data_IF_313643625162
#
_entry.id   IF_313643625162
#
_cell.length_a   1.000
_cell.length_b   1.000
_cell.length_c   1.000
_cell.angle_alpha   90.00
_cell.angle_beta   90.00
_cell.angle_gamma   90.00
#
_symmetry.space_group_name_H-M   'P 1'
#
loop_
_entity.id
_entity.type
_entity.pdbx_description
1 polymer ?
#
# COMPACT_ATOMS: atom_id res chain seq x y z
N UNK A 1 -8.80 -3.10 18.13
CA UNK A 1 -9.94 -3.99 17.77
C UNK A 1 -8.87 -4.71 15.87
N UNK A 2 -8.51 -3.71 15.48
CA UNK A 2 -8.23 -4.04 14.08
C UNK A 2 -8.63 -4.68 13.04
N UNK A 3 -9.70 -4.23 13.35
CA UNK A 3 -11.17 -5.26 12.16
C UNK A 3 -11.25 -5.94 12.23
N UNK A 4 -11.52 -6.80 13.86
CA UNK A 4 -11.64 -7.96 14.38
C UNK A 4 -12.49 -8.08 15.56
N UNK A 5 -13.40 -8.71 15.54
CA UNK A 5 -14.06 -9.18 16.59
C UNK A 5 -13.36 -10.25 17.78
N UNK A 6 -12.26 -11.01 17.06
CA UNK A 6 -11.35 -11.57 18.36
C UNK A 6 -10.66 -10.49 19.36
N UNK A 7 -10.48 -9.15 19.42
CA UNK A 7 -9.72 -8.25 19.89
C UNK A 7 -11.32 -7.18 20.14
N UNK A 8 -12.28 -7.76 20.15
CA UNK A 8 -13.39 -7.04 20.77
C UNK A 8 -13.42 -6.40 22.37
N UNK A 9 -13.20 -7.33 23.10
CA UNK A 9 -13.45 -7.51 24.70
C UNK A 9 -11.59 -6.77 25.08
N UNK A 10 -10.47 -6.38 23.57
CA UNK A 10 -9.31 -5.87 24.55
C UNK A 10 -9.70 -4.74 25.23
N UNK A 11 -8.65 -4.47 26.20
CA UNK A 11 -8.94 -3.00 27.04
C UNK A 11 -8.70 -2.29 26.31
N UNK A 12 -9.23 -0.76 26.19
CA UNK A 12 -8.80 1.00 25.87
C UNK A 12 -7.01 1.09 26.14
N UNK A 13 -6.83 1.06 24.82
CA UNK A 13 -5.43 1.43 25.02
C UNK A 13 -5.05 2.84 25.94
N UNK A 14 -3.67 3.09 26.34
CA UNK A 14 -4.01 3.66 27.96
C UNK A 14 -2.59 4.86 27.47
N UNK A 15 -2.02 4.83 26.24
CA UNK A 15 -1.12 5.64 25.32
C UNK A 15 -1.56 6.14 24.28
N UNK A 16 -1.04 7.43 23.58
CA UNK A 16 -1.14 7.05 21.82
C UNK A 16 -0.04 6.31 21.32
N UNK A 17 -0.41 5.46 20.09
CA UNK A 17 0.95 5.27 19.27
C UNK A 17 2.07 6.72 19.13
N UNK A 18 3.11 6.59 18.75
CA UNK A 18 3.81 7.72 18.17
C UNK A 18 3.62 8.32 17.08
N UNK A 19 3.17 7.42 15.99
CA UNK A 19 2.20 8.30 15.04
C UNK A 19 1.20 9.06 15.42
N UNK A 20 0.37 8.63 16.41
CA UNK A 20 -0.89 9.57 16.39
C UNK A 20 -0.53 10.43 17.81
N UNK A 21 0.72 10.35 18.40
CA UNK A 21 1.44 11.72 20.07
C UNK A 21 1.71 12.65 18.65
N UNK A 22 2.51 12.21 17.60
CA UNK A 22 2.97 13.22 16.58
C UNK A 22 1.96 14.00 15.81
N UNK A 23 0.54 13.55 15.23
CA UNK A 23 -0.26 14.26 14.89
C UNK A 23 -1.14 15.00 15.96
N UNK A 24 -1.29 15.02 17.04
CA UNK A 24 -2.13 15.83 18.03
C UNK A 24 -1.04 16.70 18.58
N UNK A 25 0.36 16.69 18.40
CA UNK A 25 1.08 17.54 18.89
C UNK A 25 1.36 18.54 17.86
N UNK A 26 1.42 18.44 16.48
CA UNK A 26 1.23 19.19 15.38
C UNK A 26 -0.35 19.59 15.33
N UNK A 27 -0.97 20.00 16.56
CA UNK A 27 -2.25 20.42 16.24
C UNK A 27 -3.68 20.01 15.69
N UNK A 28 -3.32 18.24 14.84
CA UNK A 28 -4.31 17.28 14.13
C UNK A 28 -5.42 16.86 15.43
N UNK A 29 -6.48 17.06 14.91
CA UNK A 29 -7.64 16.97 15.52
C UNK A 29 -7.96 15.15 15.26
N UNK A 30 -8.24 13.88 15.99
CA UNK A 30 -8.49 12.54 15.71
C UNK A 30 -10.11 12.82 15.76
N UNK A 31 -10.97 12.48 14.35
CA UNK A 31 -12.31 12.97 14.24
C UNK A 31 -12.58 11.44 13.75
N UNK A 32 -12.20 10.03 14.27
CA UNK A 32 -12.81 8.76 14.11
C UNK A 32 -11.57 7.68 13.80
N UNK A 33 -12.10 6.81 13.57
CA UNK A 33 -11.44 5.43 13.56
C UNK A 33 -12.40 4.74 12.33
N UNK A 34 -11.92 4.43 11.57
CA UNK A 34 -11.87 4.15 10.03
C UNK A 34 -12.43 2.17 9.65
N UNK A 35 -12.83 1.93 8.92
CA UNK A 35 -13.28 0.32 8.68
C UNK A 35 -11.76 0.34 7.84
N UNK A 36 -11.44 -1.21 8.32
CA UNK A 36 -10.07 -1.75 7.85
C UNK A 36 -10.15 -3.17 7.57
N UNK A 37 -9.61 -3.66 6.62
CA UNK A 37 -9.51 -5.23 6.76
C UNK A 37 -9.21 -5.85 7.77
N UNK A 38 -9.75 -7.06 8.25
CA UNK A 38 -8.85 -8.17 9.45
C UNK A 38 -7.54 -8.15 9.53
N UNK A 39 -7.45 -7.55 10.51
CA UNK A 39 -5.93 -7.63 10.99
C UNK A 39 -4.66 -7.01 10.20
N UNK A 40 -5.26 -5.95 8.87
CA UNK A 40 -5.10 -6.09 7.82
C UNK A 40 -4.26 -7.00 6.72
N UNK A 41 -4.71 -7.76 6.39
CA UNK A 41 -4.82 -9.09 5.59
C UNK A 41 -5.58 -9.17 4.03
N UNK A 42 -5.48 -7.83 3.49
CA UNK A 42 -5.69 -8.07 1.94
C UNK A 42 -5.58 -6.81 1.67
N UNK A 43 -5.46 -6.73 0.30
CA UNK A 43 -5.35 -5.07 -0.67
C UNK A 43 -6.83 -5.08 -1.16
N UNK A 44 -7.55 -6.03 -1.04
CA UNK A 44 -8.90 -5.86 -1.35
C UNK A 44 -9.63 -5.17 -0.80
N UNK A 45 -9.79 -4.95 0.70
CA UNK A 45 -10.58 -4.05 1.34
C UNK A 45 -11.77 -4.36 2.04
N UNK A 46 -12.55 -5.60 2.16
CA UNK A 46 -13.18 -6.88 2.69
C UNK A 46 -13.46 -6.99 4.13
N UNK A 47 -14.19 -7.12 4.77
CA UNK A 47 -14.22 -7.05 6.24
C UNK A 47 -15.53 -7.96 6.67
N UNK A 48 -15.46 -9.93 7.10
CA UNK A 48 -16.73 -9.97 7.32
C UNK A 48 -17.67 -9.82 8.55
N UNK A 49 -16.87 -8.69 9.09
CA UNK A 49 -17.51 -8.21 10.84
C UNK A 49 -17.96 -6.94 11.01
N UNK A 50 -18.35 -6.13 9.44
CA UNK A 50 -17.86 -5.09 9.21
C UNK A 50 -18.44 -4.46 7.82
N UNK A 51 -19.61 -3.68 7.68
CA UNK A 51 -19.63 -3.42 6.51
C UNK A 51 -18.63 -2.91 5.47
N UNK A 52 -18.30 -3.43 4.24
CA UNK A 52 -16.99 -2.76 3.55
C UNK A 52 -17.64 -1.30 3.29
N UNK A 53 -17.11 -0.03 3.42
CA UNK A 53 -17.76 1.15 2.14
C UNK A 53 -16.98 0.64 0.77
N UNK A 54 -17.90 1.27 -0.01
CA UNK A 54 -17.81 1.03 -1.29
C UNK A 54 -16.63 2.54 -1.95
N UNK A 55 -15.80 2.25 -2.76
CA UNK A 55 -15.05 2.90 -3.23
C UNK A 55 -15.49 4.08 -3.63
N UNK A 56 -14.86 5.45 -3.51
CA UNK A 56 -15.22 6.53 -3.94
C UNK A 56 -14.23 7.77 -4.56
N UNK A 57 -14.40 8.20 -5.94
CA UNK A 57 -13.31 8.25 -6.73
C UNK A 57 -13.33 10.00 -6.06
N UNK A 58 -12.12 10.15 -5.47
CA UNK A 58 -11.78 11.95 -4.99
C UNK A 58 -12.44 12.85 -6.16
N UNK A 59 -11.95 12.65 -7.00
CA UNK A 59 -11.98 13.67 -8.34
C UNK A 59 -13.47 13.60 -9.30
N UNK A 60 -14.01 12.69 -9.18
CA UNK A 60 -15.06 12.57 -9.77
C UNK A 60 -16.83 12.09 -9.40
N UNK A 61 -16.60 11.71 -8.41
CA UNK A 61 -17.69 11.41 -7.06
C UNK A 61 -17.90 9.77 -6.80
N UNK A 62 -18.79 9.70 -6.57
CA UNK A 62 -19.32 8.01 -6.43
C UNK A 62 -18.90 7.08 -8.08
N UNK A 63 -18.08 6.18 -7.91
CA UNK A 63 -18.23 5.26 -9.34
C UNK A 63 -19.57 5.07 -9.49
N UNK A 64 -19.29 4.40 -11.38
CA UNK A 64 -20.58 4.84 -11.62
C UNK A 64 -20.68 2.54 -11.51
N UNK A 65 -22.29 2.29 -11.96
CA UNK A 65 -22.58 1.07 -11.57
C UNK A 65 -22.64 0.52 -9.84
N UNK A 66 -22.52 -0.79 -10.08
CA UNK A 66 -22.45 -1.60 -8.69
C UNK A 66 -21.73 -1.06 -8.31
N UNK A 67 -21.41 -1.57 -6.59
CA UNK A 67 -20.57 -0.96 -5.42
C UNK A 67 -19.16 -1.99 -6.14
N UNK A 68 -18.20 -1.29 -6.15
CA UNK A 68 -16.73 -1.71 -6.37
C UNK A 68 -16.09 -1.59 -4.84
N UNK A 69 -14.83 -2.12 -4.57
CA UNK A 69 -14.11 -2.57 -3.10
C UNK A 69 -13.06 -1.29 -3.50
N UNK A 70 -12.88 -0.86 -2.19
CA UNK A 70 -12.20 0.48 -1.87
C UNK A 70 -10.81 0.13 -2.02
N UNK A 71 -10.22 -0.61 -2.42
CA UNK A 71 -8.81 -1.23 -1.90
C UNK A 71 -8.57 -1.41 -0.33
N UNK A 72 -7.31 -1.97 0.23
CA UNK A 72 -7.23 -2.12 1.47
C UNK A 72 -5.83 -2.44 1.81
N UNK A 73 -5.69 -2.31 2.67
CA UNK A 73 -6.04 -2.71 4.36
C UNK A 73 -6.58 -1.84 4.70
N UNK A 74 -6.30 -0.17 4.67
CA UNK A 74 -6.41 0.74 5.16
C UNK A 74 -7.72 1.26 4.10
N UNK A 75 -9.04 0.60 4.46
CA UNK A 75 -10.16 0.16 3.40
C UNK A 75 -11.19 2.21 3.84
N UNK A 76 -11.24 2.35 4.86
CA UNK A 76 -12.42 3.22 5.09
C UNK A 76 -11.39 4.83 5.13
N UNK A 77 -10.33 4.46 5.71
CA UNK A 77 -9.54 5.28 5.89
C UNK A 77 -9.42 6.28 4.74
N UNK A 78 -9.13 5.36 3.10
CA UNK A 78 -9.28 6.77 1.74
C UNK A 78 -10.49 6.44 1.75
N UNK A 79 -11.34 6.11 1.62
CA UNK A 79 -12.77 6.75 1.31
C UNK A 79 -13.26 7.78 2.34
N UNK A 80 -12.99 7.82 3.57
CA UNK A 80 -12.74 9.11 4.57
C UNK A 80 -12.16 10.33 3.86
N UNK A 81 -10.83 9.96 3.33
CA UNK A 81 -10.22 10.97 2.88
C UNK A 81 -10.93 11.66 1.11
N UNK A 82 -11.15 10.78 1.11
CA UNK A 82 -11.72 10.75 -0.62
C UNK A 82 -12.95 11.47 -0.57
N UNK A 83 -14.06 10.92 0.22
CA UNK A 83 -15.41 11.81 0.37
C UNK A 83 -15.04 12.97 1.18
N UNK A 84 -13.81 13.32 1.35
CA UNK A 84 -13.82 14.58 2.18
C UNK A 84 -14.05 14.86 3.70
N UNK A 85 -14.38 13.63 4.20
CA UNK A 85 -14.74 13.29 5.68
C UNK A 85 -13.77 13.97 6.85
N UNK A 86 -12.29 13.38 6.04
CA UNK A 86 -11.08 14.30 6.55
C UNK A 86 -10.24 14.61 5.56
N UNK A 87 -9.18 15.71 6.07
CA UNK A 87 -8.32 15.74 5.72
C UNK A 87 -7.02 14.72 5.02
N UNK A 88 -6.49 14.06 6.17
CA UNK A 88 -5.78 12.57 6.32
C UNK A 88 -5.64 11.73 6.71
N UNK A 89 -5.79 10.44 6.43
CA UNK A 89 -6.09 8.96 7.15
C UNK A 89 -4.70 8.39 7.51
N UNK A 90 -4.62 8.05 9.10
CA UNK A 90 -3.72 7.57 9.16
C UNK A 90 -4.00 5.53 8.69
N UNK A 91 -2.48 4.92 8.30
CA UNK A 91 -2.88 3.86 8.25
C UNK A 91 -1.61 2.84 8.41
N UNK A 92 -1.57 1.74 7.71
CA UNK A 92 -0.17 1.12 7.62
C UNK A 92 0.11 0.57 5.86
N UNK A 93 1.16 0.31 5.39
CA UNK A 93 1.52 -0.41 4.13
C UNK A 93 2.48 -1.14 4.76
N UNK A 94 2.49 -2.69 4.56
CA UNK A 94 2.90 -4.35 4.58
C UNK A 94 3.11 -4.36 2.94
N UNK A 95 2.46 -4.74 2.03
CA UNK A 95 2.29 -5.08 1.04
C UNK A 95 1.63 -4.39 0.14
N UNK A 96 0.97 -2.79 0.39
CA UNK A 96 0.65 -1.89 -0.67
C UNK A 96 -0.86 -1.33 -0.18
N UNK A 97 -0.65 -1.44 1.34
CA UNK A 97 -2.36 -1.14 2.17
C UNK A 97 -2.74 0.28 2.46
N UNK A 98 -1.56 1.20 2.01
CA UNK A 98 -2.02 2.90 1.78
C UNK A 98 -2.01 3.06 -0.13
N UNK A 99 -0.70 2.54 -0.89
CA UNK A 99 -0.86 2.77 -1.71
C UNK A 99 -2.36 2.24 -3.12
N UNK A 100 -2.63 0.92 -2.57
CA UNK A 100 -3.76 0.04 -3.25
C UNK A 100 -5.02 1.08 -2.85
N UNK A 101 -5.08 1.71 -1.86
CA UNK A 101 -6.90 2.02 -2.05
C UNK A 101 -6.63 3.68 -2.38
N UNK A 102 -5.44 4.31 -2.00
CA UNK A 102 -5.40 5.34 -3.01
C UNK A 102 -5.66 5.28 -4.01
N UNK A 103 -5.05 4.42 -4.67
CA UNK A 103 -5.48 3.68 -6.56
C UNK A 103 -6.75 3.96 -7.01
N UNK A 104 -7.49 3.37 -5.70
CA UNK A 104 -8.80 2.74 -6.01
C UNK A 104 -9.75 3.86 -5.62
N UNK A 105 -9.47 4.83 -4.84
CA UNK A 105 -9.97 6.38 -4.76
C UNK A 105 -9.92 7.55 -5.32
N UNK A 106 -8.81 7.48 -6.24
CA UNK A 106 -8.18 8.69 -6.51
C UNK A 106 -7.84 9.90 -5.81
N UNK A 107 -6.92 9.13 -4.59
CA UNK A 107 -6.55 10.23 -3.99
C UNK A 107 -4.66 9.64 -3.76
N UNK A 108 -3.83 10.35 -2.95
CA UNK A 108 -2.81 10.46 -2.85
C UNK A 108 -2.26 9.01 -1.80
N UNK A 109 -1.82 8.54 -2.15
CA UNK A 109 -1.09 7.42 -0.44
C UNK A 109 0.53 7.27 -0.89
N UNK A 110 1.06 8.14 0.30
CA UNK A 110 2.52 7.62 0.33
C UNK A 110 3.05 7.42 1.13
N UNK A 111 3.57 5.86 0.85
CA UNK A 111 4.08 4.74 2.14
C UNK A 111 5.59 5.10 1.84
N UNK A 112 6.24 5.85 2.99
CA UNK A 112 7.93 6.09 3.69
C UNK A 112 8.56 5.01 3.36
N UNK A 113 10.15 4.85 3.53
CA UNK A 113 11.55 4.26 3.48
C UNK A 113 10.63 3.21 5.24
N UNK A 114 10.74 1.93 5.03
CA UNK A 114 10.74 1.48 6.19
C UNK A 114 11.09 2.03 7.32
N UNK A 115 10.52 2.36 8.42
CA UNK A 115 11.28 2.62 9.90
C UNK A 115 11.48 4.19 10.00
N UNK A 116 10.91 4.88 8.88
CA UNK A 116 11.10 6.42 9.57
C UNK A 116 10.00 6.98 10.54
N UNK A 117 9.14 6.13 10.79
CA UNK A 117 7.87 6.29 10.83
C UNK A 117 7.75 5.18 12.23
N UNK A 118 7.80 5.45 13.46
CA UNK A 118 7.29 4.40 14.27
C UNK A 118 6.06 3.56 14.20
N UNK A 119 5.97 2.18 14.19
CA UNK A 119 5.28 1.31 14.24
C UNK A 119 4.55 0.94 15.50
N UNK A 120 5.09 1.40 16.73
CA UNK A 120 5.14 0.83 17.90
C UNK A 120 3.50 1.65 18.87
N UNK A 121 2.99 0.14 19.14
CA UNK A 121 1.50 0.78 19.36
C UNK A 121 0.35 0.05 18.44
N UNK A 122 0.97 -0.29 17.25
CA UNK A 122 0.26 -0.83 16.27
C UNK A 122 -0.04 -2.53 16.17
N UNK A 123 -1.18 -3.21 15.77
CA UNK A 123 -1.23 -4.03 15.95
C UNK A 123 -0.50 -4.41 14.87
N UNK A 124 0.40 -5.84 14.72
CA UNK A 124 1.47 -6.24 13.57
C UNK A 124 0.94 -6.62 12.99
N UNK A 125 0.76 -6.89 11.29
CA UNK A 125 0.96 -7.79 10.22
C UNK A 125 2.49 -8.13 9.96
N UNK A 126 3.66 -7.49 9.74
CA UNK A 126 4.92 -7.92 9.89
C UNK A 126 5.84 -6.78 10.12
N UNK A 127 6.45 -7.20 11.37
CA UNK A 127 7.54 -6.51 12.12
C UNK A 127 8.26 -5.61 10.80
N UNK A 128 8.69 -6.61 10.17
CA UNK A 128 10.05 -6.43 9.31
C UNK A 128 9.31 -5.75 8.53
N UNK A 129 8.43 -5.46 7.69
CA UNK A 129 7.31 -4.61 6.66
C UNK A 129 6.27 -4.17 6.93
N UNK A 130 6.14 -3.94 8.11
CA UNK A 130 4.89 -2.89 8.30
C UNK A 130 5.55 -1.29 8.65
N UNK A 131 4.86 -0.35 7.21
CA UNK A 131 5.17 1.30 7.67
C UNK A 131 4.08 1.62 8.00
N UNK A 132 3.84 2.95 9.07
CA UNK A 132 2.58 3.49 8.92
C UNK A 132 3.05 4.81 8.55
N UNK A 133 2.07 5.24 8.00
CA UNK A 133 1.99 6.39 6.89
C UNK A 133 0.54 6.81 6.50
N UNK A 134 0.02 7.70 5.40
CA UNK A 134 -1.03 8.38 5.59
C UNK A 134 -1.43 8.73 3.98
N UNK A 135 -2.66 8.70 4.01
CA UNK A 135 -3.18 9.20 2.54
C UNK A 135 -3.52 10.54 3.11
N UNK A 136 -3.89 11.34 1.61
CA UNK A 136 -4.45 12.83 1.74
C UNK A 136 -4.64 12.76 0.12
N UNK A 137 -5.21 14.11 -0.46
CA UNK A 137 -5.55 14.36 -1.56
C UNK A 137 -4.78 14.85 -2.46
N UNK A 138 -3.49 15.36 -1.95
CA UNK A 138 -2.64 16.25 -2.91
C UNK A 138 -1.11 15.15 -2.03
N UNK A 139 -0.25 15.39 -2.90
CA UNK A 139 0.90 15.47 -2.74
C UNK A 139 1.79 16.16 -1.66
N UNK A 140 1.51 18.19 -2.07
CA UNK A 140 1.82 18.73 -1.09
C UNK A 140 1.37 18.29 0.55
N UNK A 141 -0.44 17.84 0.79
CA UNK A 141 -0.91 17.39 2.00
C UNK A 141 -0.20 15.99 2.79
N UNK A 142 0.45 15.27 1.78
CA UNK A 142 1.35 13.85 1.61
C UNK A 142 2.62 14.00 2.53
N UNK A 143 3.68 15.32 1.62
CA UNK A 143 4.62 15.85 2.40
C UNK A 143 4.38 16.57 3.79
N UNK A 144 3.59 17.10 4.14
CA UNK A 144 3.13 17.76 5.62
C UNK A 144 2.76 16.61 6.47
N UNK A 145 1.91 15.62 6.31
CA UNK A 145 1.62 14.63 7.49
C UNK A 145 3.12 13.83 7.55
N UNK A 146 3.84 13.11 6.32
CA UNK A 146 4.78 12.92 6.44
C UNK A 146 5.98 13.42 7.42
N UNK A 147 6.26 14.65 7.04
CA UNK A 147 7.46 15.64 7.95
C UNK A 147 6.90 15.29 9.48
N UNK A 148 5.22 15.25 9.46
CA UNK A 148 5.10 15.38 11.05
C UNK A 148 5.22 13.77 11.60
N UNK A 149 4.62 12.57 10.47
CA UNK A 149 5.03 11.52 10.92
C UNK A 149 6.36 10.93 11.20
N UNK A 150 7.06 11.67 10.65
CA UNK A 150 8.46 11.23 10.69
C UNK A 150 9.42 12.18 11.38
N UNK A 151 8.89 13.20 12.15
CA UNK A 151 9.39 14.31 12.50
C UNK A 151 10.94 14.58 12.08
N UNK A 152 10.56 15.06 10.91
CA UNK A 152 11.76 14.86 9.52
C UNK A 152 11.24 15.81 8.68
N UNK A 153 12.14 16.99 8.20
CA UNK A 153 11.84 17.79 7.48
C UNK A 153 11.72 17.32 5.90
N UNK A 154 11.25 17.68 4.61
CA UNK A 154 11.35 16.72 3.32
C UNK A 154 12.24 18.10 2.66
N UNK A 155 13.24 17.78 1.96
CA UNK A 155 13.62 18.59 1.14
C UNK A 155 13.02 19.16 0.33
N UNK A 156 12.61 19.97 -0.18
CA UNK A 156 11.82 20.71 -1.54
C UNK A 156 12.78 20.86 -2.60
N UNK A 157 12.24 20.16 -3.68
CA UNK A 157 12.70 20.98 -5.39
C UNK A 157 11.80 21.42 -5.92
N UNK A 158 12.41 22.66 -6.77
CA UNK A 158 11.85 23.48 -7.89
C UNK A 158 12.20 22.59 -9.13
N UNK A 159 13.04 21.96 -8.80
CA UNK A 159 13.28 21.00 -10.55
C UNK A 159 12.87 21.01 -11.16
N UNK A 160 12.52 20.88 -12.65
CA UNK A 160 11.73 20.79 -13.83
C UNK A 160 11.48 19.26 -13.97
N UNK A 161 10.87 18.52 -14.65
CA UNK A 161 10.23 17.19 -14.85
C UNK A 161 12.08 16.95 -15.74
N UNK A 162 12.16 17.89 -16.64
CA UNK A 162 13.47 17.42 -17.54
C UNK A 162 14.76 17.27 -16.44
N UNK A 163 15.01 17.58 -15.41
CA UNK A 163 16.25 17.37 -14.34
C UNK A 163 15.66 15.68 -13.05
N UNK A 164 15.01 15.09 -13.88
CA UNK A 164 14.84 13.67 -12.95
C UNK A 164 14.96 13.09 -14.27
N UNK A 165 15.67 11.75 -13.58
CA UNK A 165 15.63 10.52 -14.67
C UNK A 165 15.19 9.22 -13.38
N UNK A 166 14.01 9.10 -14.65
CA UNK A 166 12.89 8.29 -14.62
C UNK A 166 12.72 6.74 -15.43
N UNK A 167 12.81 5.90 -14.81
CA UNK A 167 12.66 4.85 -15.59
C UNK A 167 11.50 4.25 -15.44
N UNK A 168 10.76 3.08 -16.01
CA UNK A 168 9.81 2.47 -16.43
C UNK A 168 10.03 0.24 -16.16
N UNK A 169 10.09 0.28 -15.44
CA UNK A 169 10.66 -1.23 -15.26
C UNK A 169 9.15 -2.43 -15.69
N UNK A 170 9.67 -3.03 -16.66
CA UNK A 170 9.39 -3.41 -17.91
C UNK A 170 8.59 -5.27 -16.95
N UNK A 171 9.65 -5.47 -16.51
CA UNK A 171 8.75 -7.23 -16.01
C UNK A 171 8.41 -6.81 -14.54
N UNK A 172 7.56 -7.74 -14.46
CA UNK A 172 6.17 -7.90 -13.20
C UNK A 172 5.10 -6.81 -13.51
N UNK A 173 5.85 -5.40 -13.40
CA UNK A 173 4.73 -4.43 -12.97
C UNK A 173 4.12 -4.34 -14.60
N UNK A 174 4.31 -4.59 -15.20
CA UNK A 174 3.30 -4.43 -16.76
C UNK A 174 3.00 -5.58 -16.97
N UNK A 175 2.77 -6.89 -16.52
CA UNK A 175 2.15 -7.87 -16.62
C UNK A 175 0.83 -8.25 -16.53
N UNK A 176 -0.17 -8.18 -17.87
CA UNK A 176 -1.53 -8.76 -17.74
C UNK A 176 -2.28 -7.72 -17.07
N UNK A 177 -1.68 -6.10 -17.65
CA UNK A 177 -2.57 -5.06 -16.58
C UNK A 177 -3.75 -5.25 -17.52
N UNK A 178 -5.00 -4.77 -16.59
CA UNK A 178 -6.23 -4.28 -17.41
C UNK A 178 -6.55 -3.65 -18.53
N UNK A 179 -6.96 -3.49 -19.03
CA UNK A 179 -6.81 -1.86 -20.56
C UNK A 179 -7.25 -1.17 -19.72
N UNK A 180 -7.92 -0.62 -18.81
CA UNK A 180 -7.97 0.62 -18.54
C UNK A 180 -7.21 1.34 -17.07
N UNK A 181 -6.33 0.42 -16.99
CA UNK A 181 -4.78 0.37 -16.31
C UNK A 181 -3.67 0.86 -17.23
N UNK A 182 -3.89 -0.11 -18.09
CA UNK A 182 -2.68 0.31 -19.11
C UNK A 182 -2.72 1.79 -20.37
N UNK A 183 -3.80 1.49 -20.41
CA UNK A 183 -4.54 2.92 -21.43
C UNK A 183 -3.98 4.45 -20.16
N UNK A 184 -4.09 4.18 -18.73
CA UNK A 184 -4.54 5.52 -18.33
C UNK A 184 -2.80 5.41 -18.01
N UNK A 185 -2.25 4.77 -17.71
CA UNK A 185 -0.47 4.60 -17.36
C UNK A 185 0.32 5.02 -18.59
N UNK A 186 -0.16 4.37 -19.83
CA UNK A 186 0.78 5.21 -21.21
C UNK A 186 0.45 6.36 -21.36
N UNK A 187 -1.03 6.71 -21.11
CA UNK A 187 -1.33 8.39 -21.28
C UNK A 187 -0.52 9.27 -20.39
N UNK A 188 -0.68 8.92 -19.33
CA UNK A 188 0.33 9.50 -18.48
C UNK A 188 1.40 9.68 -18.64
N UNK A 189 2.39 8.46 -19.42
CA UNK A 189 3.60 8.50 -19.60
C UNK A 189 4.08 9.22 -20.84
N UNK A 190 2.96 9.91 -21.33
CA UNK A 190 2.79 10.35 -23.14
C UNK A 190 2.51 12.16 -22.30
N UNK A 191 1.95 12.53 -21.27
CA UNK A 191 2.44 13.47 -20.48
C UNK A 191 3.06 13.74 -20.34
N UNK A 192 4.26 13.19 -19.51
CA UNK A 192 5.68 13.19 -18.83
C UNK A 192 6.75 13.54 -19.77
N UNK A 193 6.37 12.97 -20.55
CA UNK A 193 7.58 12.58 -21.86
C UNK A 193 6.91 14.34 -22.74
N UNK A 194 5.67 14.87 -23.00
CA UNK A 194 5.91 15.88 -23.40
C UNK A 194 5.71 17.28 -22.78
N UNK A 195 6.01 17.22 -21.39
CA UNK A 195 6.07 18.15 -20.06
C UNK A 195 8.12 17.94 -20.19
N UNK A 196 8.77 17.01 -21.07
CA UNK A 196 10.12 17.25 -21.24
C UNK A 196 10.47 15.85 -19.58
N UNK A 197 9.82 15.32 -19.45
CA UNK A 197 10.59 14.29 -18.24
C UNK A 197 11.56 13.08 -19.18
N UNK A 198 12.75 12.68 -18.82
CA UNK A 198 13.18 12.12 -19.19
C UNK A 198 13.06 10.40 -18.53
N UNK A 199 12.19 9.19 -19.38
CA UNK A 199 11.45 7.98 -19.18
C UNK A 199 12.31 7.05 -19.65
N UNK A 200 13.48 6.38 -19.04
CA UNK A 200 13.95 5.19 -19.76
C UNK A 200 13.11 3.57 -19.26
N UNK A 201 13.02 2.76 -20.18
CA UNK A 201 12.64 1.49 -20.06
C UNK A 201 13.63 0.29 -19.20
N UNK A 202 13.65 -0.43 -18.50
CA UNK A 202 14.25 -1.30 -17.96
C UNK A 202 14.06 -2.51 -17.03
N UNK A 203 14.66 -3.34 -17.57
CA UNK A 203 14.67 -4.88 -17.13
C UNK A 203 14.73 -4.87 -15.82
N UNK A 204 13.65 -5.33 -14.62
CA UNK A 204 14.21 -5.50 -13.52
C UNK A 204 13.81 -7.19 -13.42
N UNK A 205 14.48 -8.57 -13.77
CA UNK A 205 13.96 -9.95 -13.61
C UNK A 205 14.31 -10.40 -11.87
N UNK A 206 15.25 -9.55 -11.27
CA UNK A 206 15.43 -9.99 -9.81
C UNK A 206 13.84 -9.48 -8.85
N UNK A 207 12.69 -9.00 -9.63
CA UNK A 207 11.25 -8.77 -9.15
C UNK A 207 10.75 -10.39 -9.06
N UNK A 208 11.13 -11.35 -10.29
CA UNK A 208 10.09 -12.44 -10.32
C UNK A 208 10.61 -13.70 -9.29
N UNK A 209 12.13 -13.26 -8.97
CA UNK A 209 12.44 -14.39 -7.85
C UNK A 209 11.51 -13.79 -5.76
N UNK A 210 10.79 -12.88 -6.38
CA UNK A 210 9.99 -12.84 -4.79
C UNK A 210 8.86 -13.87 -4.54
N UNK A 211 7.95 -14.48 -5.77
CA UNK A 211 7.26 -15.74 -5.32
C UNK A 211 8.63 -17.00 -4.90
N UNK A 212 9.57 -17.64 -5.84
CA UNK A 212 10.32 -18.60 -5.14
C UNK A 212 10.93 -18.54 -3.79
N UNK A 213 11.27 -17.34 -3.39
CA UNK A 213 11.94 -16.74 -2.27
C UNK A 213 11.07 -17.36 -1.05
N UNK A 214 9.45 -16.88 -1.31
CA UNK A 214 8.98 -16.96 -0.64
C UNK A 214 7.99 -18.07 0.13
N UNK A 215 8.34 -19.42 -1.02
CA UNK A 215 7.62 -20.20 -1.40
C UNK A 215 7.81 -21.68 -0.08
N UNK A 216 8.87 -21.52 0.83
CA UNK A 216 8.91 -22.22 2.01
C UNK A 216 7.55 -21.63 3.15
N UNK A 217 7.23 -19.63 3.07
CA UNK A 217 6.72 -19.16 3.77
C UNK A 217 7.18 -17.50 3.77
N UNK A 218 6.15 -16.87 4.14
CA UNK A 218 6.35 -15.22 4.14
C UNK A 218 6.79 -14.56 5.73
N UNK A 219 7.64 -13.64 5.39
CA UNK A 219 7.70 -12.85 6.51
C UNK A 219 6.49 -12.47 7.16
N UNK A 220 5.14 -12.49 6.36
CA UNK A 220 4.06 -11.85 7.06
C UNK A 220 3.79 -12.66 7.55
N UNK A 221 3.40 -14.11 6.99
CA UNK A 221 3.26 -15.64 7.62
C UNK A 221 3.45 -15.26 9.02
N UNK A 222 5.07 -15.90 9.29
CA UNK A 222 5.62 -16.29 10.25
C UNK A 222 5.43 -15.02 11.22
N UNK A 223 6.08 -13.38 10.83
CA UNK A 223 5.46 -12.79 12.30
C UNK A 223 4.07 -12.77 12.48
N UNK A 224 3.11 -12.57 11.55
CA UNK A 224 1.44 -12.93 12.28
C UNK A 224 1.59 -13.66 13.18
N UNK A 225 1.62 -14.98 12.63
CA UNK A 225 1.41 -16.24 13.55
C UNK A 225 2.21 -15.76 15.07
N UNK A 226 3.64 -15.42 14.51
CA UNK A 226 4.24 -15.28 16.34
C UNK A 226 3.21 -14.07 16.97
N UNK A 227 2.69 -13.13 16.75
CA UNK A 227 2.21 -12.70 17.25
C UNK A 227 0.49 -13.18 17.57
N UNK A 228 -0.15 -13.25 17.10
CA UNK A 228 -1.61 -14.34 16.44
C UNK A 228 -1.64 -15.38 17.47
N UNK A 229 -0.57 -16.34 17.61
CA UNK A 229 -0.35 -17.12 18.27
C UNK A 229 -1.23 -17.56 19.85
N UNK A 230 -1.41 -16.12 20.50
CA UNK A 230 -1.93 -16.62 21.84
C UNK A 230 -3.50 -16.06 21.52
N UNK A 231 -3.61 -15.82 20.80
CA UNK A 231 -5.46 -14.96 20.33
C UNK A 231 -6.06 -16.19 19.40
N UNK A 232 -5.36 -16.89 18.53
CA UNK A 232 -5.79 -17.87 17.32
C UNK A 232 -5.69 -19.00 19.26
N UNK A 233 -5.41 -19.27 19.71
CA UNK A 233 -5.81 -20.16 20.97
C UNK A 233 -7.01 -20.04 21.68
N UNK A 234 -7.33 -19.22 21.58
CA UNK A 234 -8.78 -18.75 22.49
C UNK A 234 -10.10 -18.27 21.60
N UNK A 235 -9.68 -17.70 20.28
CA UNK A 235 -10.60 -16.82 19.60
C UNK A 235 -10.59 -17.29 17.72
N UNK A 236 -10.03 -18.55 17.49
CA UNK A 236 -9.69 -18.93 16.31
C UNK A 236 -10.92 -18.62 15.66
N UNK A 237 -12.05 -19.59 15.79
CA UNK A 237 -13.61 -19.18 15.00
C UNK A 237 -13.72 -17.57 15.35
N UNK A 238 -13.30 -16.64 15.88
CA UNK A 238 -13.62 -15.74 15.51
C UNK A 238 -12.97 -14.43 14.59
N UNK A 239 -12.00 -15.59 13.53
CA UNK A 239 -11.08 -14.71 12.52
C UNK A 239 -11.82 -14.98 11.40
N UNK A 240 -11.39 -13.91 10.41
CA UNK A 240 -12.21 -14.84 9.02
C UNK A 240 -11.63 -15.43 8.64
N UNK A 241 -12.19 -16.49 7.79
CA UNK A 241 -11.07 -17.70 7.59
C UNK A 241 -10.50 -17.44 6.67
N UNK A 242 -10.24 -16.62 5.53
CA UNK A 242 -9.51 -16.27 4.94
C UNK A 242 -7.83 -15.67 5.46
N UNK A 243 -8.22 -14.85 6.46
CA UNK A 243 -7.21 -14.29 7.21
C UNK A 243 -6.57 -15.20 8.07
N UNK A 244 -7.23 -16.20 9.04
CA UNK A 244 -6.67 -17.18 9.26
C UNK A 244 -5.69 -18.19 8.84
N UNK A 245 -6.35 -18.59 8.01
CA UNK A 245 -5.54 -19.62 7.09
C UNK A 245 -4.27 -18.82 6.86
N UNK A 246 -3.87 -17.93 6.32
CA UNK A 246 -2.80 -17.13 5.85
C UNK A 246 -1.62 -16.80 7.21
N UNK A 247 -2.23 -16.86 8.35
CA UNK A 247 -1.46 -16.27 9.95
C UNK A 247 -1.15 -18.23 9.65
N UNK A 248 -1.97 -19.27 9.92
CA UNK A 248 -1.57 -20.24 9.95
C UNK A 248 -0.31 -20.82 9.31
N UNK A 249 -0.47 -19.95 8.14
CA UNK A 249 0.90 -20.78 7.44
C UNK A 249 2.22 -21.03 8.17
N UNK A 250 2.37 -19.35 8.52
CA UNK A 250 3.47 -19.06 9.90
C UNK A 250 3.82 -20.25 10.73
N UNK A 251 2.86 -21.16 11.04
CA UNK A 251 3.13 -22.11 12.25
C UNK A 251 3.75 -23.16 11.55
N UNK A 252 4.11 -23.58 10.16
CA UNK A 252 4.86 -24.66 8.97
C UNK A 252 5.82 -24.03 9.12
N UNK A 253 6.76 -23.08 9.55
CA UNK A 253 8.09 -22.15 9.41
C UNK A 253 8.83 -22.21 10.18
N UNK A 254 10.13 -23.14 9.98
CA UNK A 254 10.97 -23.23 10.75
C UNK A 254 11.43 -21.58 11.45
N UNK A 255 12.22 -21.27 12.36
CA UNK A 255 13.68 -20.86 12.69
C UNK A 255 14.94 -20.74 11.38
N UNK A 256 15.21 -21.64 10.96
CA UNK A 256 16.05 -21.88 9.77
C UNK A 256 15.51 -21.13 8.60
N UNK A 257 14.22 -21.60 8.28
CA UNK A 257 13.62 -21.50 7.27
C UNK A 257 13.67 -19.62 7.22
N UNK A 258 13.04 -19.20 7.94
CA UNK A 258 12.80 -17.89 8.40
C UNK A 258 14.34 -16.74 8.08
N UNK A 259 15.15 -17.35 8.68
CA UNK A 259 16.67 -16.80 9.01
C UNK A 259 17.06 -16.58 7.29
N UNK A 260 17.15 -17.97 6.60
CA UNK A 260 17.34 -17.99 5.58
C UNK A 260 16.38 -17.32 4.77
N UNK A 261 15.40 -17.33 4.75
CA UNK A 261 14.45 -15.97 3.91
C UNK A 261 14.82 -14.19 4.25
N UNK A 262 15.40 -14.13 5.60
CA UNK A 262 15.77 -12.81 5.94
C UNK A 262 17.30 -12.23 4.60
N UNK A 263 18.20 -13.56 4.93
CA UNK A 263 19.41 -13.47 3.96
C UNK A 263 18.82 -13.33 2.77
N UNK A 264 18.03 -13.97 2.16
CA UNK A 264 17.71 -14.23 0.83
C UNK A 264 16.95 -12.77 0.70
N UNK A 265 16.41 -12.29 1.15
CA UNK A 265 15.71 -11.07 0.87
C UNK A 265 16.76 -9.81 0.96
N UNK A 266 17.79 -9.80 2.31
CA UNK A 266 19.03 -8.52 2.10
C UNK A 266 19.46 -8.67 0.65
N UNK A 267 20.32 -10.00 0.57
CA UNK A 267 21.01 -10.03 -0.80
C UNK A 267 20.23 -9.48 -1.86
N UNK A 268 18.70 -9.67 -2.34
CA UNK A 268 18.04 -9.58 -3.20
C UNK A 268 17.74 -8.03 -3.19
N UNK A 269 17.56 -7.16 -1.80
CA UNK A 269 17.74 -5.81 -1.56
C UNK A 269 18.93 -5.23 -2.59
N UNK A 270 19.90 -5.92 -1.61
CA UNK A 270 21.70 -4.78 -2.67
C UNK A 270 21.32 -5.43 -3.83
N UNK A 271 20.65 -6.36 -4.71
CA UNK A 271 21.11 -6.29 -6.03
C UNK A 271 19.88 -5.09 -6.57
N UNK A 272 18.58 -5.00 -5.99
CA UNK A 272 17.88 -4.33 -6.41
C UNK A 272 18.55 -2.71 -6.78
N UNK A 273 18.86 -2.49 -5.20
CA UNK A 273 19.75 -1.52 -4.96
C UNK A 273 20.19 -0.81 -6.07
N UNK A 274 21.41 -1.73 -6.09
CA UNK A 274 22.13 -1.37 -7.63
C UNK A 274 21.76 -1.04 -8.88
N UNK A 275 20.73 -1.54 -9.11
CA UNK A 275 19.81 -1.90 -10.26
C UNK A 275 19.29 -0.53 -10.63
N UNK A 276 18.46 0.06 -9.61
CA UNK A 276 17.70 1.18 -9.34
C UNK A 276 18.47 2.57 -9.10
N UNK A 277 19.70 2.45 -8.85
CA UNK A 277 20.45 3.58 -8.22
C UNK A 277 21.08 4.67 -9.24
N UNK A 278 20.72 4.48 -10.34
CA UNK A 278 21.25 5.26 -11.31
C UNK A 278 19.66 6.41 -11.64
N UNK A 279 18.73 5.76 -10.85
CA UNK A 279 17.34 6.74 -11.30
C UNK A 279 16.91 7.66 -10.00
N UNK A 280 15.94 8.87 -10.14
CA UNK A 280 15.51 8.98 -8.98
C UNK A 280 14.36 8.99 -8.68
N UNK A 281 13.47 8.01 -9.51
CA UNK A 281 12.18 7.42 -9.44
C UNK A 281 12.04 6.76 -10.52
N UNK A 282 11.19 5.43 -10.35
CA UNK A 282 10.62 4.77 -10.91
C UNK A 282 9.29 4.87 -11.29
N UNK A 283 8.50 4.56 -12.18
CA UNK A 283 7.27 4.54 -12.44
C UNK A 283 6.37 3.46 -12.55
N UNK A 284 5.18 3.02 -11.90
CA UNK A 284 4.99 1.57 -12.62
C UNK A 284 3.29 1.86 -12.00
N UNK A 285 1.91 1.22 -12.97
CA UNK A 285 1.01 1.08 -12.65
C UNK A 285 0.86 0.80 -10.74
N UNK A 286 0.03 1.70 -10.14
CA UNK A 286 0.04 1.22 -8.87
C UNK A 286 -0.24 -0.31 -8.54
N UNK A 287 -1.63 -0.66 -8.83
CA UNK A 287 -2.20 -1.92 -9.04
C UNK A 287 -2.44 -2.44 -10.59
N UNK A 288 -1.96 -3.82 -10.78
CA UNK A 288 -2.47 -4.16 -12.07
C UNK A 288 -3.98 -4.03 -12.72
N UNK A 289 -5.24 -4.32 -11.69
CA UNK A 289 -6.62 -3.99 -12.04
C UNK A 289 -7.41 -2.84 -11.77
N UNK A 290 -8.33 -2.33 -11.73
CA UNK A 290 -9.52 -1.44 -11.94
C UNK A 290 -10.51 -2.17 -10.60
N UNK A 291 -10.74 -1.20 -9.74
CA UNK A 291 -11.02 -1.54 -8.27
C UNK A 291 -12.50 -2.87 -8.89
N UNK A 292 -12.50 -4.27 -8.20
CA UNK A 292 -13.25 -5.54 -8.65
C UNK A 292 -14.90 -4.43 -8.07
N UNK A 293 -15.71 -5.84 -8.43
CA UNK A 293 -17.02 -5.54 -7.85
C UNK A 293 -16.94 -6.03 -6.72
N UNK A 294 -17.33 -5.43 -5.83
CA UNK A 294 -17.95 -5.89 -4.30
C UNK A 294 -18.82 -7.39 -4.34
N UNK A 295 -20.12 -6.96 -5.17
CA UNK A 295 -20.05 -8.96 -4.57
C UNK A 295 -19.50 -9.74 -5.68
N UNK A 296 -18.18 -9.65 -6.49
CA UNK A 296 -17.21 -10.99 -6.65
C UNK A 296 -16.21 -11.22 -5.67
N UNK A 297 -16.17 -10.39 -4.69
CA UNK A 297 -14.99 -10.76 -3.99
C UNK A 297 -15.61 -10.40 -1.80
N UNK A 298 -16.71 -10.77 -2.33
CA UNK A 298 -17.24 -10.47 -0.92
C UNK A 298 -16.81 -11.46 0.13
N UNK A 299 -16.79 -11.70 1.32
CA UNK A 299 -16.54 -12.83 2.21
C UNK A 299 -18.03 -13.63 1.99
N UNK A 300 -17.26 -15.27 1.74
CA UNK A 300 -18.02 -16.82 1.56
C UNK A 300 -17.20 -17.33 0.53
N UNK A 301 -16.97 -18.46 0.58
CA UNK A 301 -16.29 -19.09 -0.06
C UNK A 301 -16.30 -19.25 -1.31
N UNK A 302 -17.78 -19.61 -1.84
CA UNK A 302 -18.04 -19.79 -3.27
C UNK A 302 -17.45 -18.68 -4.22
N UNK A 303 -16.67 -17.39 -3.27
CA UNK A 303 -15.98 -16.05 -3.92
C UNK A 303 -14.73 -16.11 -3.40
N UNK A 304 -13.95 -17.20 -2.84
CA UNK A 304 -12.63 -17.39 -1.92
C UNK A 304 -11.70 -17.46 -3.65
N UNK A 305 -11.66 -17.91 -4.39
CA UNK A 305 -11.36 -18.50 -5.57
C UNK A 305 -10.60 -16.82 -6.64
N UNK A 306 -11.70 -15.92 -6.69
CA UNK A 306 -11.92 -14.58 -6.94
C UNK A 306 -11.18 -14.00 -6.11
N UNK A 307 -11.62 -14.02 -5.08
CA UNK A 307 -11.24 -13.12 -4.04
C UNK A 307 -9.49 -13.30 -4.26
N UNK A 308 -8.93 -14.60 -3.71
CA UNK A 308 -7.28 -14.30 -4.00
C UNK A 308 -6.39 -13.76 -5.21
N UNK A 309 -7.33 -14.43 -6.20
CA UNK A 309 -7.01 -13.84 -7.50
C UNK A 309 -6.96 -12.84 -7.82
N UNK A 310 -7.78 -11.82 -7.32
CA UNK A 310 -7.73 -10.19 -7.04
C UNK A 310 -6.81 -9.92 -6.21
N UNK A 311 -6.45 -10.35 -4.99
CA UNK A 311 -5.92 -9.99 -4.14
C UNK A 311 -4.43 -10.09 -4.83
N UNK A 312 -4.14 -11.02 -5.21
CA UNK A 312 -2.82 -11.42 -5.76
C UNK A 312 -2.79 -10.53 -6.76
N UNK A 313 -3.31 -9.89 -7.86
CA UNK A 313 -3.35 -8.94 -8.70
C UNK A 313 -2.86 -7.00 -7.86
N UNK A 314 -3.51 -7.14 -7.04
CA UNK A 314 -3.46 -5.95 -6.63
C UNK A 314 -2.00 -5.68 -5.62
N UNK A 315 -1.55 -6.31 -4.90
CA UNK A 315 -0.57 -6.66 -3.82
C UNK A 315 0.61 -7.01 -5.65
N UNK A 316 0.43 -7.32 -6.38
CA UNK A 316 2.10 -7.45 -6.92
C UNK A 316 2.70 -6.76 -7.46
N UNK A 317 2.61 -5.05 -7.49
CA UNK A 317 3.41 -4.15 -8.06
C UNK A 317 3.67 -3.67 -6.67
N UNK A 318 2.45 -3.42 -6.15
CA UNK A 318 3.07 -2.84 -4.20
C UNK A 318 4.04 -3.51 -2.97
N UNK A 319 3.94 -5.10 -3.29
CA UNK A 319 4.69 -6.08 -2.98
C UNK A 319 6.48 -5.55 -3.01
N UNK A 320 6.67 -5.77 -3.94
CA UNK A 320 7.97 -5.22 -4.68
C UNK A 320 8.96 -3.99 -3.49
N UNK A 321 8.18 -3.23 -3.65
CA UNK A 321 8.75 -2.04 -2.57
C UNK A 321 8.31 -2.12 -1.08
N UNK A 322 7.73 -3.18 -0.84
CA UNK A 322 7.39 -3.63 0.85
C UNK A 322 8.89 -4.41 0.97
N UNK A 323 8.99 -5.29 -0.06
CA UNK A 323 10.33 -6.33 0.21
C UNK A 323 11.50 -5.43 -0.07
N UNK A 324 11.60 -4.59 -0.71
CA UNK A 324 12.88 -3.41 -0.62
C UNK A 324 12.93 -2.38 0.41
N UNK A 325 12.29 -2.55 1.43
CA UNK A 325 12.06 -1.16 2.39
C UNK A 325 11.95 0.06 1.83
N UNK A 326 11.66 0.03 0.70
CA UNK A 326 11.59 1.18 -0.33
C UNK A 326 10.68 2.25 0.27
N UNK A 327 10.51 3.28 -0.97
CA UNK A 327 9.55 4.69 -0.52
C UNK A 327 8.50 4.24 -1.57
N UNK A 328 7.21 4.70 -1.77
CA UNK A 328 6.58 5.13 -2.76
C UNK A 328 4.85 6.00 -2.61
N UNK A 329 4.95 6.83 -3.44
CA UNK A 329 3.80 7.60 -3.82
C UNK A 329 2.94 7.26 -4.83
N UNK A 330 1.28 6.84 -4.87
CA UNK A 330 0.47 5.96 -5.58
C UNK A 330 -0.20 7.69 -5.68
N UNK A 331 -0.42 8.17 -6.95
CA UNK A 331 -1.50 9.22 -7.65
C UNK A 331 -2.14 8.68 -8.47
N UNK A 332 -3.33 9.47 -8.40
CA UNK A 332 -4.72 9.35 -9.72
C UNK A 332 -4.16 9.46 -10.76
N UNK A 333 -4.08 8.62 -11.87
CA UNK A 333 -3.69 8.82 -13.44
C UNK A 333 -4.84 8.66 -14.51
N UNK A 334 -6.21 8.32 -13.70
CA UNK A 334 -7.35 7.98 -14.83
C UNK A 334 -8.05 9.70 -15.37
N UNK A 335 -9.04 9.60 -16.10
CA UNK A 335 -9.88 10.62 -16.33
C UNK A 335 -11.26 10.26 -16.21
N UNK A 336 -11.72 11.34 -16.55
CA UNK A 336 -13.28 11.56 -16.31
C UNK A 336 -13.94 10.50 -16.96
N UNK A 337 -14.97 9.62 -16.75
CA UNK A 337 -15.35 8.40 -17.51
C UNK A 337 -14.91 6.85 -17.32
N UNK A 338 -13.23 6.93 -16.81
CA UNK A 338 -12.45 6.15 -16.27
C UNK A 338 -12.90 5.19 -15.11
N UNK A 339 -12.53 4.67 -14.30
CA UNK A 339 -12.15 3.77 -13.36
C UNK A 339 -11.29 4.45 -12.62
N UNK A 340 -10.77 4.60 -11.49
CA UNK A 340 -9.65 4.57 -10.46
C UNK A 340 -8.61 4.07 -10.98
N UNK A 341 -7.37 4.33 -11.85
CA UNK A 341 -6.05 3.70 -11.46
C UNK A 341 -5.17 5.10 -11.01
N UNK A 342 -4.49 4.37 -10.29
CA UNK A 342 -2.65 5.01 -9.38
C UNK A 342 -1.61 4.51 -10.67
N UNK A 343 -0.89 5.79 -10.75
CA UNK A 343 0.60 5.76 -11.28
C UNK A 343 0.97 5.82 -9.67
N UNK A 344 2.20 4.73 -9.50
CA UNK A 344 3.57 4.64 -8.78
C UNK A 344 4.48 5.11 -9.19
N UNK A 345 5.19 5.95 -8.27
CA UNK A 345 6.23 6.60 -8.25
C UNK A 345 7.11 6.28 -7.21
N UNK A 346 8.18 5.37 -7.47
CA UNK A 346 8.75 4.46 -6.30
C UNK A 346 10.23 4.73 -6.24
N UNK A 347 11.21 4.22 -5.43
CA UNK A 347 12.50 4.13 -4.78
C UNK A 347 12.87 2.80 -3.92
N UNK A 348 14.04 2.34 -3.97
CA UNK A 348 14.46 1.92 -2.97
C UNK A 348 15.07 2.64 -1.61
N UNK A 349 14.97 2.60 -0.11
CA UNK A 349 15.24 3.28 1.06
C UNK A 349 15.75 4.44 0.85
N UNK A 350 15.49 5.28 1.57
CA UNK A 350 15.96 6.66 1.84
C UNK A 350 16.21 7.24 0.80
N UNK A 351 14.86 6.94 -0.20
CA UNK A 351 14.59 8.35 -1.73
C UNK A 351 13.59 8.79 -1.65
N UNK A 352 12.79 8.80 0.04
CA UNK A 352 11.77 9.69 0.54
C UNK A 352 11.31 11.09 -0.32
N UNK A 353 12.30 11.72 -0.11
CA UNK A 353 12.26 13.45 -1.12
C UNK A 353 12.04 13.12 -2.68
N UNK A 354 13.30 12.16 -3.24
CA UNK A 354 13.00 12.33 -4.69
C UNK A 354 11.68 12.01 -5.02
N UNK A 355 10.91 10.81 -4.44
CA UNK A 355 9.84 10.43 -4.78
C UNK A 355 8.80 10.95 -4.13
N UNK A 356 8.68 11.81 -3.43
CA UNK A 356 7.78 13.11 -3.03
C UNK A 356 7.71 14.51 -4.23
N UNK A 357 8.97 14.64 -4.45
CA UNK A 357 9.51 15.84 -5.75
C UNK A 357 8.85 15.47 -6.62
N UNK A 358 9.26 14.49 -7.35
CA UNK A 358 8.49 13.93 -8.56
C UNK A 358 7.18 13.45 -8.08
N UNK A 359 7.13 13.17 -7.54
CA UNK A 359 5.41 12.76 -7.70
C UNK A 359 4.39 14.67 -6.99
N UNK A 360 5.12 15.42 -7.13
CA UNK A 360 4.05 16.70 -6.81
C UNK A 360 4.41 17.55 -8.08
N UNK A 361 5.93 17.11 -8.83
CA UNK A 361 5.44 17.49 -10.65
C UNK A 361 4.55 16.68 -11.26
N UNK A 362 4.64 15.60 -11.09
CA UNK A 362 3.50 14.98 -11.53
C UNK A 362 2.23 15.41 -11.38
N UNK A 363 1.69 15.79 -10.13
CA UNK A 363 0.11 16.20 -9.75
C UNK A 363 0.07 17.71 -10.42
N UNK A 364 1.29 17.88 -10.76
CA UNK A 364 0.88 20.05 -11.41
C UNK A 364 0.91 19.91 -12.61
N UNK A 365 0.91 18.11 -13.52
CA UNK A 365 0.56 17.91 -14.92
C UNK A 365 -1.01 18.13 -15.03
#
# INVERSE_FOLDING_TARGET
MAGSIALQDAPAATSDAPAVARLRAAGGSIVGRTHMVEFAFSGIGTNPHFPTPAAFDHRFGPLPGAARVPGGSSSGAAVSVASGACYAALGSDTGGSIRIPAAFNGIVGFKCTARLVPTTGAVPLSTTLDTACAMTRSVRDAIVVHEVLAARRVTRSAAPLSAWRLAVPTHTFLDGLDGTVSTAFQRTLDLLRQAGAQIESIDLPETGELGPMQAQGSLAAAESYAWHRPVLARHAEQYDPRVRSRIERGAAMSAADYIHLQHARQAWTSRMEARVAGFDALLSPTVAIVPPLLSDVAPGEARDAAFFQANALVLRNTSVVNMLDGCALSLSCHVQGELPVGLMAWHAAGRDYAVLNVGQRIEEL
#
